data_IF_834367976592
#
_entry.id   IF_834367976592
#
_cell.length_a   1.000
_cell.length_b   1.000
_cell.length_c   1.000
_cell.angle_alpha   90.00
_cell.angle_beta   90.00
_cell.angle_gamma   90.00
#
_symmetry.space_group_name_H-M   'P 1'
#
loop_
_entity.id
_entity.type
_entity.pdbx_description
1 polymer ?
#
# COMPACT_ATOMS: atom_id res chain seq x y z
N UNK A 1 -77.21 9.90 -14.41
CA UNK A 1 -75.95 10.83 -14.25
C UNK A 1 -74.79 10.37 -13.05
N UNK A 2 -74.31 9.43 -13.18
CA UNK A 2 -73.40 8.95 -11.79
C UNK A 2 -71.80 8.88 -12.15
N UNK A 3 -70.84 9.96 -11.96
CA UNK A 3 -69.83 10.03 -12.11
C UNK A 3 -68.72 8.73 -11.17
N UNK A 4 -67.90 7.78 -12.29
CA UNK A 4 -67.02 7.53 -11.19
C UNK A 4 -65.92 8.08 -11.62
N UNK A 5 -65.48 8.53 -10.82
CA UNK A 5 -64.26 9.76 -10.78
C UNK A 5 -63.30 8.22 -10.68
N UNK A 6 -61.95 7.85 -11.69
CA UNK A 6 -61.06 7.07 -12.01
C UNK A 6 -59.96 7.80 -11.30
N UNK A 7 -59.40 7.01 -10.05
CA UNK A 7 -58.65 8.07 -9.36
C UNK A 7 -57.18 6.71 -10.02
N UNK A 8 -56.74 7.42 -10.69
CA UNK A 8 -54.79 6.70 -11.52
C UNK A 8 -54.27 7.01 -10.47
N UNK A 9 -54.03 6.18 -9.51
CA UNK A 9 -52.70 6.32 -8.80
C UNK A 9 -51.31 5.90 -9.07
N UNK A 10 -50.89 6.97 -10.18
CA UNK A 10 -49.05 6.89 -10.49
C UNK A 10 -48.60 6.55 -9.26
N UNK A 11 -48.38 5.26 -9.06
CA UNK A 11 -47.42 4.54 -8.58
C UNK A 11 -45.49 5.17 -9.05
N UNK A 12 -45.40 5.58 -8.80
CA UNK A 12 -43.90 6.00 -9.19
C UNK A 12 -43.11 5.55 -7.96
N UNK A 13 -42.69 4.19 -8.40
CA UNK A 13 -41.97 3.35 -8.01
C UNK A 13 -40.56 3.83 -7.77
N UNK A 14 -39.98 4.90 -6.98
CA UNK A 14 -38.82 5.41 -6.98
C UNK A 14 -38.49 4.59 -6.46
N UNK A 15 -37.81 3.33 -7.41
CA UNK A 15 -36.96 2.66 -6.60
C UNK A 15 -35.18 3.31 -5.92
N UNK A 16 -35.17 3.74 -5.17
CA UNK A 16 -34.05 3.96 -4.11
C UNK A 16 -33.85 3.07 -4.09
N UNK A 17 -32.52 3.09 -5.06
CA UNK A 17 -31.70 2.43 -4.57
C UNK A 17 -30.41 2.59 -3.36
N UNK A 18 -30.99 2.18 -2.57
CA UNK A 18 -29.69 2.31 -1.39
C UNK A 18 -27.95 1.70 -2.05
N UNK A 19 -27.85 2.84 -3.06
CA UNK A 19 -26.39 2.70 -3.18
C UNK A 19 -25.67 2.83 -1.94
N UNK A 20 -24.25 1.72 -2.05
CA UNK A 20 -22.81 1.78 -1.08
C UNK A 20 -22.21 3.21 -1.47
N UNK A 21 -22.71 4.56 -1.81
CA UNK A 21 -21.68 5.53 -2.25
C UNK A 21 -21.42 6.45 -1.12
N UNK A 22 -20.10 7.14 -0.85
CA UNK A 22 -19.64 8.02 -0.60
C UNK A 22 -19.99 9.69 -1.20
N UNK A 23 -20.48 10.15 0.13
CA UNK A 23 -21.63 11.27 -0.16
C UNK A 23 -20.77 12.55 0.50
N UNK A 24 -19.99 13.57 0.13
CA UNK A 24 -19.88 14.44 0.81
C UNK A 24 -21.00 15.39 1.29
N UNK A 25 -20.89 16.60 2.34
CA UNK A 25 -21.57 17.11 3.03
C UNK A 25 -22.46 18.12 1.84
N UNK A 26 -23.73 18.49 2.07
CA UNK A 26 -24.73 19.35 0.86
C UNK A 26 -24.06 20.24 0.46
N UNK A 27 -23.16 21.30 0.94
CA UNK A 27 -22.81 22.33 1.13
C UNK A 27 -21.18 22.60 0.43
N UNK A 28 -20.32 21.34 0.72
CA UNK A 28 -19.11 21.01 0.91
C UNK A 28 -18.86 20.38 -0.76
N UNK A 29 -18.14 21.34 -1.53
CA UNK A 29 -17.96 20.21 -3.28
C UNK A 29 -16.66 19.48 -3.21
N UNK A 30 -15.61 20.20 -1.81
CA UNK A 30 -14.33 19.00 -1.83
C UNK A 30 -14.03 18.79 -0.46
N UNK A 31 -13.47 17.96 -0.07
CA UNK A 31 -12.81 18.22 0.97
C UNK A 31 -11.24 17.45 1.05
N UNK A 32 -10.48 17.56 1.76
CA UNK A 32 -8.52 17.43 1.94
C UNK A 32 -8.62 16.62 3.18
N UNK A 33 -8.24 15.49 2.32
CA UNK A 33 -7.52 14.33 3.23
C UNK A 33 -5.80 14.36 3.39
N UNK A 34 -5.58 14.20 4.72
CA UNK A 34 -4.24 13.88 4.91
C UNK A 34 -4.30 12.06 4.43
N UNK A 35 -2.58 12.10 4.13
CA UNK A 35 -2.53 10.43 4.78
C UNK A 35 -0.92 10.54 5.14
N UNK A 36 -0.20 9.44 5.18
CA UNK A 36 1.22 8.89 5.21
C UNK A 36 2.05 8.06 4.28
N UNK A 37 2.73 8.49 3.40
CA UNK A 37 3.52 7.83 2.34
C UNK A 37 4.39 6.39 3.15
N UNK A 38 3.90 5.18 3.23
CA UNK A 38 4.76 4.50 3.37
C UNK A 38 5.21 2.94 2.63
N UNK A 39 6.19 3.32 2.25
CA UNK A 39 6.94 2.41 1.21
C UNK A 39 6.48 2.52 0.15
N UNK A 40 6.23 3.72 -0.62
CA UNK A 40 5.48 4.03 -1.92
C UNK A 40 3.90 4.10 -1.35
N UNK A 41 3.22 3.47 -0.74
CA UNK A 41 1.66 3.02 -0.67
C UNK A 41 0.81 4.81 0.25
N UNK A 42 -0.11 4.73 0.02
CA UNK A 42 -0.89 5.89 0.54
C UNK A 42 -1.41 5.19 1.90
N UNK A 43 -1.05 5.71 3.06
CA UNK A 43 -2.36 4.75 4.16
C UNK A 43 -3.01 6.54 4.18
N UNK A 44 -4.33 6.29 4.64
CA UNK A 44 -5.17 7.53 5.21
C UNK A 44 -6.07 6.63 6.49
N UNK A 45 -6.19 7.59 7.43
CA UNK A 45 -7.13 7.39 8.46
C UNK A 45 -8.84 7.35 7.86
N UNK A 46 -9.46 6.16 7.95
CA UNK A 46 -10.79 5.76 7.73
C UNK A 46 -11.56 5.37 9.12
N UNK A 47 -12.65 6.34 9.41
CA UNK A 47 -13.59 5.72 10.50
C UNK A 47 -14.36 4.99 10.14
N UNK A 48 -14.26 3.64 10.88
CA UNK A 48 -15.75 2.15 10.29
C UNK A 48 -16.17 2.47 11.50
N UNK A 49 -17.55 2.61 11.95
CA UNK A 49 -18.87 2.46 12.62
C UNK A 49 -17.92 3.28 13.96
N UNK A 50 -17.68 4.09 13.96
CA UNK A 50 -17.28 5.32 14.81
C UNK A 50 -15.81 4.66 15.54
N UNK A 51 -14.91 3.61 15.14
CA UNK A 51 -13.53 3.60 15.01
C UNK A 51 -12.85 4.33 14.34
N UNK A 52 -11.55 4.75 14.58
CA UNK A 52 -10.84 5.18 13.57
C UNK A 52 -9.33 4.33 13.41
N UNK A 53 -9.77 3.84 11.89
CA UNK A 53 -8.69 2.68 11.24
C UNK A 53 -8.23 3.73 10.30
N UNK A 54 -6.74 2.39 10.20
CA UNK A 54 -5.67 3.03 9.10
C UNK A 54 -5.42 2.11 7.38
N UNK A 55 -5.96 2.50 6.65
CA UNK A 55 -6.43 1.70 5.32
C UNK A 55 -4.91 2.41 4.43
N UNK A 56 -4.88 1.55 3.56
CA UNK A 56 -3.99 1.34 2.14
C UNK A 56 -5.27 1.71 1.17
N UNK A 57 -4.79 2.78 0.42
CA UNK A 57 -5.85 3.83 -0.29
C UNK A 57 -5.44 2.86 -1.52
N UNK A 58 -6.02 1.69 -2.41
CA UNK A 58 -5.59 0.60 -3.58
C UNK A 58 -6.28 1.09 -4.53
N UNK A 59 -6.00 1.31 -5.69
CA UNK A 59 -6.91 1.47 -7.08
C UNK A 59 -6.77 -0.30 -7.50
N UNK A 60 -6.05 -0.82 -7.13
CA UNK A 60 -6.09 -2.65 -7.78
C UNK A 60 -7.28 -3.26 -7.31
N UNK A 61 -8.40 -3.20 -5.67
CA UNK A 61 -9.10 -3.43 -5.35
C UNK A 61 -10.21 -3.29 -5.62
N UNK A 62 -11.60 -3.81 -6.06
CA UNK A 62 -12.74 -3.46 -6.36
C UNK A 62 -13.53 -3.37 -5.04
N UNK A 63 -13.24 -3.70 -4.03
CA UNK A 63 -14.04 -4.03 -2.76
C UNK A 63 -13.32 -3.04 -1.62
N UNK A 64 -13.46 -2.74 -0.38
CA UNK A 64 -13.45 -2.27 1.19
C UNK A 64 -13.16 -3.60 1.73
N UNK A 65 -11.78 -4.11 2.07
CA UNK A 65 -11.20 -5.20 3.03
C UNK A 65 -10.66 -4.85 4.72
N UNK A 66 -11.14 -5.42 5.30
CA UNK A 66 -10.60 -5.26 6.97
C UNK A 66 -9.97 -6.60 7.12
N UNK A 67 -8.55 -6.32 7.43
CA UNK A 67 -7.68 -6.98 8.27
C UNK A 67 -7.54 -7.47 9.14
N UNK A 68 -7.70 -8.52 10.08
CA UNK A 68 -7.04 -8.74 11.28
C UNK A 68 -7.66 -7.61 12.38
N UNK A 69 -9.04 -6.81 12.59
CA UNK A 69 -9.12 -5.99 13.92
C UNK A 69 -9.30 -6.73 14.90
N UNK A 70 -8.68 -6.19 16.18
CA UNK A 70 -9.28 -6.63 17.54
C UNK A 70 -10.53 -6.79 17.45
N UNK A 71 -11.09 -7.96 18.16
CA UNK A 71 -12.86 -8.23 18.05
C UNK A 71 -13.25 -7.11 18.75
N UNK A 72 -12.92 -6.25 19.48
CA UNK A 72 -13.43 -4.84 19.57
C UNK A 72 -14.23 -4.08 18.45
N UNK A 73 -14.24 -4.36 17.25
CA UNK A 73 -14.50 -3.66 16.37
C UNK A 73 -16.24 -4.66 16.47
N UNK A 74 -17.04 -4.51 17.39
CA UNK A 74 -18.22 -4.61 17.17
C UNK A 74 -18.83 -4.33 15.72
N UNK A 75 -19.31 -4.76 15.13
CA UNK A 75 -19.63 -5.22 13.79
C UNK A 75 -20.76 -5.47 13.79
N UNK A 76 -22.20 -5.00 14.10
CA UNK A 76 -23.03 -4.93 14.70
C UNK A 76 -23.53 -6.17 13.13
N UNK A 77 -23.84 -7.51 14.25
CA UNK A 77 -23.78 -8.25 12.96
C UNK A 77 -25.20 -8.32 12.44
N UNK A 78 -25.46 -7.96 11.16
CA UNK A 78 -26.45 -8.25 10.40
C UNK A 78 -26.37 -8.65 8.74
N UNK A 79 -26.36 -9.85 8.48
CA UNK A 79 -26.82 -10.59 7.23
C UNK A 79 -25.00 -10.99 6.81
N UNK A 80 -24.39 -11.87 7.47
CA UNK A 80 -23.30 -12.20 6.99
C UNK A 80 -23.06 -13.57 5.89
N UNK A 81 -22.54 -13.34 5.09
CA UNK A 81 -22.15 -14.64 4.58
C UNK A 81 -20.54 -14.77 4.61
N UNK A 82 -20.27 -15.86 4.19
CA UNK A 82 -19.12 -16.26 3.87
C UNK A 82 -18.89 -15.76 2.97
N UNK A 83 -17.40 -15.79 1.98
CA UNK A 83 -16.75 -16.02 1.01
C UNK A 83 -15.19 -15.88 0.96
N UNK A 84 -15.10 -16.60 -0.23
CA UNK A 84 -13.34 -16.78 -0.40
C UNK A 84 -12.52 -15.51 -0.99
N UNK A 85 -11.51 -15.00 -0.30
CA UNK A 85 -10.85 -13.70 -0.84
C UNK A 85 -9.64 -14.87 -1.81
N UNK A 86 -9.38 -14.37 -3.09
CA UNK A 86 -8.09 -14.37 -3.49
C UNK A 86 -7.71 -13.45 -4.12
N UNK A 87 -5.95 -13.06 -4.31
CA UNK A 87 -5.48 -12.38 -4.84
C UNK A 87 -3.97 -13.01 -5.22
N UNK A 88 -2.75 -12.01 -4.80
CA UNK A 88 -1.46 -12.72 -6.02
C UNK A 88 -0.90 -13.24 -4.50
N UNK A 89 -0.35 -14.71 -5.12
CA UNK A 89 0.15 -15.71 -3.79
C UNK A 89 -0.33 -16.99 -4.11
N UNK A 90 0.12 -18.13 -3.55
CA UNK A 90 0.52 -19.50 -3.72
C UNK A 90 -0.35 -20.01 -2.85
N UNK A 91 -0.85 -19.29 -1.17
CA UNK A 91 -1.47 -20.24 -0.48
C UNK A 91 -3.02 -20.32 -0.51
N UNK A 92 -3.85 -20.85 0.69
CA UNK A 92 -4.79 -21.28 -0.07
C UNK A 92 -6.20 -19.46 0.13
N UNK A 93 -7.13 -20.32 -0.66
CA UNK A 93 -8.05 -18.87 -0.06
C UNK A 93 -7.99 -18.56 1.10
N UNK A 94 -8.21 -16.93 1.18
CA UNK A 94 -8.64 -16.56 2.65
C UNK A 94 -10.43 -16.49 2.80
N UNK A 95 -10.81 -16.89 4.42
CA UNK A 95 -11.90 -17.08 4.24
C UNK A 95 -12.25 -15.55 4.72
N UNK A 96 -13.62 -14.67 4.12
CA UNK A 96 -13.72 -13.20 4.94
C UNK A 96 -15.42 -13.52 5.26
N UNK A 97 -16.05 -12.91 6.36
CA UNK A 97 -17.06 -12.42 6.15
C UNK A 97 -17.45 -11.27 5.84
N UNK A 98 -18.82 -11.47 4.82
CA UNK A 98 -19.29 -10.03 4.36
C UNK A 98 -20.55 -9.67 5.49
N UNK A 99 -20.06 -8.25 5.40
CA UNK A 99 -20.99 -7.21 6.29
C UNK A 99 -21.25 -5.94 5.42
N UNK A 100 -22.46 -5.51 6.17
CA UNK A 100 -23.45 -4.78 5.37
C UNK A 100 -23.54 -3.60 5.97
N UNK A 101 -24.89 -2.33 5.82
CA UNK A 101 -24.70 -1.34 6.18
C UNK A 101 -23.56 -0.74 7.63
N UNK A 102 -23.07 -0.45 7.38
CA UNK A 102 -21.88 0.10 8.05
C UNK A 102 -21.44 1.29 7.62
N UNK A 103 -21.03 2.11 8.37
CA UNK A 103 -20.42 3.32 8.26
C UNK A 103 -19.85 3.70 8.16
N UNK A 104 -18.75 4.24 6.94
CA UNK A 104 -17.53 4.80 6.84
C UNK A 104 -17.31 6.49 6.77
N UNK A 105 -16.35 6.87 7.12
CA UNK A 105 -16.04 7.81 6.78
C UNK A 105 -14.78 8.53 6.78
N UNK A 106 -14.63 9.14 5.32
CA UNK A 106 -12.73 9.32 5.11
C UNK A 106 -12.58 11.26 4.64
N UNK A 107 -12.19 11.63 5.67
CA UNK A 107 -12.38 13.32 5.99
C UNK A 107 -13.78 13.78 6.20
N UNK A 108 -14.37 14.17 5.22
CA UNK A 108 -15.66 14.57 5.46
C UNK A 108 -16.56 13.47 4.47
N UNK A 109 -16.04 13.14 3.77
CA UNK A 109 -16.97 12.33 2.69
C UNK A 109 -17.62 10.79 3.68
N UNK A 110 -18.63 10.56 3.37
CA UNK A 110 -19.82 9.18 4.59
C UNK A 110 -20.54 8.35 3.57
N UNK A 111 -20.45 7.26 3.91
CA UNK A 111 -21.32 6.03 2.98
C UNK A 111 -21.83 5.62 4.36
N UNK A 112 -23.33 5.42 4.60
CA UNK A 112 -24.28 4.90 5.52
C UNK A 112 -24.42 3.61 5.17
N UNK A 113 -24.14 2.90 4.62
CA UNK A 113 -24.32 1.40 3.96
C UNK A 113 -23.65 0.52 3.76
N UNK A 114 -22.05 0.98 3.55
CA UNK A 114 -20.90 0.36 2.84
C UNK A 114 -21.12 -1.42 3.11
N UNK A 115 -20.25 -1.95 2.17
CA UNK A 115 -20.22 -3.63 2.11
C UNK A 115 -18.48 -3.61 2.30
N UNK A 116 -18.25 -4.18 3.74
CA UNK A 116 -17.06 -4.50 4.47
C UNK A 116 -16.87 -6.15 4.33
N UNK A 117 -15.55 -6.57 3.76
CA UNK A 117 -15.25 -8.02 3.81
C UNK A 117 -14.26 -8.01 4.68
N UNK A 118 -14.62 -8.68 6.40
CA UNK A 118 -13.86 -9.09 7.30
C UNK A 118 -12.71 -10.13 7.24
N UNK A 119 -11.91 -10.23 6.50
CA UNK A 119 -10.72 -11.44 6.85
C UNK A 119 -10.81 -12.22 8.54
N UNK A 120 -11.30 -13.27 8.17
CA UNK A 120 -11.38 -13.83 9.60
C UNK A 120 -9.90 -14.85 10.27
N UNK A 121 -8.74 -14.71 9.26
CA UNK A 121 -7.63 -15.41 9.51
C UNK A 121 -6.26 -14.33 10.01
N UNK A 122 -6.39 -14.32 11.02
CA UNK A 122 -5.40 -12.87 12.11
C UNK A 122 -3.86 -13.27 11.81
N UNK A 123 -4.03 -14.46 10.78
CA UNK A 123 -2.42 -14.36 10.03
C UNK A 123 -2.24 -13.28 8.94
N UNK A 124 -3.13 -12.83 8.50
CA UNK A 124 -2.99 -11.92 6.99
C UNK A 124 -3.18 -10.44 7.82
N UNK A 125 -2.01 -10.57 8.23
CA UNK A 125 -1.34 -9.05 9.03
C UNK A 125 -0.06 -8.53 7.99
N UNK A 126 -0.34 -7.03 7.43
CA UNK A 126 0.69 -6.70 6.49
C UNK A 126 1.25 -5.50 7.54
N UNK A 127 0.82 -5.38 8.69
CA UNK A 127 1.35 -4.05 9.76
C UNK A 127 2.72 -4.32 9.90
N UNK A 128 3.55 -5.84 10.11
CA UNK A 128 4.62 -6.01 10.16
C UNK A 128 5.54 -5.81 9.15
N UNK A 129 5.17 -5.31 8.16
CA UNK A 129 6.04 -5.31 6.65
C UNK A 129 5.97 -3.72 6.80
N UNK A 130 4.95 -3.29 6.98
CA UNK A 130 4.32 -1.78 6.94
C UNK A 130 5.24 -0.74 8.04
N UNK A 131 5.69 -1.57 9.17
CA UNK A 131 6.07 -0.87 10.01
C UNK A 131 5.48 -0.07 10.71
N UNK A 132 4.02 0.07 10.79
CA UNK A 132 2.84 1.20 10.95
C UNK A 132 1.38 0.00 11.22
N UNK A 133 0.54 0.24 11.66
CA UNK A 133 -0.58 -0.75 11.82
C UNK A 133 -1.81 -0.37 10.59
N UNK A 134 -2.19 -1.35 9.81
CA UNK A 134 -3.07 -1.22 9.34
C UNK A 134 -3.85 -2.58 9.25
N UNK A 135 -5.21 -1.92 9.22
CA UNK A 135 -6.48 -2.42 9.57
C UNK A 135 -6.86 -2.88 8.51
N UNK A 136 -6.98 -2.21 7.14
CA UNK A 136 -7.77 -2.86 5.91
C UNK A 136 -7.13 -2.29 4.27
N UNK A 137 -7.80 -2.46 3.62
CA UNK A 137 -7.87 -1.65 2.45
C UNK A 137 -8.92 -1.03 1.77
N UNK A 138 -8.95 0.20 0.96
CA UNK A 138 -9.90 0.34 0.24
C UNK A 138 -9.72 1.44 -0.74
N UNK A 139 -10.85 0.66 -1.84
CA UNK A 139 -10.19 0.99 -3.68
C UNK A 139 -11.54 1.83 -4.45
N UNK A 140 -11.77 0.72 -5.19
CA UNK A 140 -12.61 1.35 -5.64
C UNK A 140 -14.15 1.95 -5.31
N UNK A 141 -14.65 1.21 -4.45
CA UNK A 141 -15.76 1.83 -3.93
C UNK A 141 -15.70 3.07 -2.99
N UNK A 142 -14.42 3.62 -3.03
CA UNK A 142 -14.79 5.32 -2.81
C UNK A 142 -13.83 5.91 -3.77
N UNK A 143 -12.68 5.42 -4.85
CA UNK A 143 -12.69 6.11 -5.97
C UNK A 143 -14.05 6.76 -6.92
N UNK A 144 -14.68 5.41 -6.99
CA UNK A 144 -15.92 5.83 -8.05
C UNK A 144 -16.42 7.35 -7.66
N UNK A 145 -17.03 7.33 -6.93
CA UNK A 145 -17.64 8.60 -6.07
C UNK A 145 -17.21 10.26 -6.42
N UNK A 146 -16.01 9.93 -6.94
CA UNK A 146 -14.78 11.22 -6.54
C UNK A 146 -13.96 11.42 -7.79
N UNK A 147 -13.51 12.38 -8.05
CA UNK A 147 -12.29 13.13 -8.73
C UNK A 147 -11.74 13.36 -7.52
N UNK A 148 -10.28 12.91 -7.41
CA UNK A 148 -9.17 12.61 -6.91
C UNK A 148 -7.70 13.36 -7.58
N UNK A 149 -7.27 14.24 -6.64
CA UNK A 149 -6.42 15.02 -6.57
C UNK A 149 -5.11 14.76 -5.75
N UNK A 150 -4.13 13.98 -6.19
CA UNK A 150 -3.39 13.37 -5.07
C UNK A 150 -1.75 14.28 -5.44
N UNK A 151 -1.77 14.42 -4.22
CA UNK A 151 -0.08 15.43 -4.01
C UNK A 151 0.76 14.53 -2.98
N UNK A 152 1.61 13.65 -3.94
CA UNK A 152 2.05 13.04 -2.79
C UNK A 152 3.97 13.68 -2.30
N UNK A 153 3.74 14.70 -2.92
CA UNK A 153 4.74 15.60 -1.97
C UNK A 153 4.52 16.39 -1.31
N UNK A 154 3.52 16.72 -1.05
CA UNK A 154 2.88 17.23 0.09
C UNK A 154 1.35 16.16 1.20
N UNK A 155 1.52 15.20 0.76
CA UNK A 155 1.06 14.34 1.56
C UNK A 155 -0.05 14.71 1.67
N UNK A 156 -0.89 14.86 0.57
CA UNK A 156 -2.62 14.83 0.98
C UNK A 156 -3.28 14.38 -0.42
N UNK A 157 -4.71 14.23 -0.30
CA UNK A 157 -5.52 13.94 -1.21
C UNK A 157 -6.63 15.19 -1.01
N UNK A 158 -6.72 15.64 -2.33
CA UNK A 158 -8.66 16.64 -2.48
C UNK A 158 -9.08 15.37 -3.23
N UNK A 159 -10.48 15.38 -2.65
CA UNK A 159 -11.24 14.60 -3.36
C UNK A 159 -12.96 15.75 -3.56
N UNK A 160 -13.27 15.89 -4.79
CA UNK A 160 -14.35 16.77 -5.21
C UNK A 160 -15.12 15.79 -5.74
N UNK A 161 -16.42 16.61 -5.87
CA UNK A 161 -17.77 15.94 -6.70
C UNK A 161 -17.20 16.06 -7.67
N UNK A 162 -17.63 14.92 -8.56
CA UNK A 162 -17.41 14.88 -9.83
C UNK A 162 -18.32 16.30 -10.87
N UNK A 163 -19.19 16.22 -10.32
CA UNK A 163 -20.38 17.77 -11.26
C UNK A 163 -19.58 18.78 -10.84
N UNK A 164 -18.79 19.09 -10.00
CA UNK A 164 -17.94 20.70 -9.21
C UNK A 164 -16.37 20.54 -10.25
N UNK A 165 -15.89 19.39 -10.29
CA UNK A 165 -14.46 19.62 -10.87
C UNK A 165 -14.34 20.01 -12.21
N UNK A 166 -13.87 20.99 -12.07
CA UNK A 166 -13.45 21.92 -13.35
C UNK A 166 -11.59 21.90 -13.40
N UNK A 167 -11.70 21.06 -14.48
CA UNK A 167 -9.95 20.74 -15.42
C UNK A 167 -9.58 21.97 -15.91
N UNK A 168 -8.35 22.04 -14.79
CA UNK A 168 -7.53 23.35 -15.49
C UNK A 168 -6.66 22.49 -16.31
N UNK A 169 -6.45 23.85 -17.37
CA UNK A 169 -5.54 23.91 -18.12
C UNK A 169 -4.20 23.36 -17.98
N UNK A 170 -3.42 22.71 -18.36
CA UNK A 170 -1.92 22.56 -17.61
C UNK A 170 -0.92 22.17 -18.66
N UNK A 171 -0.54 22.57 -19.35
CA UNK A 171 0.45 21.95 -20.14
C UNK A 171 1.33 21.57 -20.06
N UNK A 172 2.46 21.42 -18.30
CA UNK A 172 3.18 20.38 -17.69
C UNK A 172 2.65 19.17 -17.25
N UNK A 173 1.30 19.13 -17.73
CA UNK A 173 0.87 17.50 -17.58
C UNK A 173 0.58 16.85 -18.58
N UNK A 174 0.85 15.29 -18.33
CA UNK A 174 0.21 14.55 -18.88
C UNK A 174 -1.16 14.18 -18.96
N UNK A 175 -2.06 14.00 -19.52
CA UNK A 175 -3.18 13.92 -20.13
C UNK A 175 -4.17 12.50 -21.09
N UNK A 176 -4.52 11.67 -20.45
CA UNK A 176 -4.82 10.26 -21.36
C UNK A 176 -6.26 9.97 -20.60
N UNK A 177 -7.17 8.87 -21.86
CA UNK A 177 -8.20 8.16 -21.16
C UNK A 177 -7.41 7.28 -19.81
N UNK A 178 -8.61 6.80 -18.96
CA UNK A 178 -8.24 5.87 -17.76
C UNK A 178 -8.84 4.93 -18.45
N UNK A 179 -8.70 3.79 -19.08
CA UNK A 179 -9.48 2.68 -18.79
C UNK A 179 -9.79 1.45 -17.89
N UNK A 180 -11.37 1.32 -17.74
CA UNK A 180 -12.19 0.83 -16.45
C UNK A 180 -12.40 -0.77 -17.06
N UNK A 181 -11.76 -1.32 -16.11
CA UNK A 181 -11.89 -3.20 -16.98
C UNK A 181 -12.84 -3.55 -15.20
N UNK A 182 -12.58 -5.31 -16.03
CA UNK A 182 -13.84 -6.06 -14.47
C UNK A 182 -14.61 -5.79 -13.64
N UNK A 183 -15.82 -5.50 -14.92
CA UNK A 183 -16.85 -5.27 -14.25
C UNK A 183 -16.76 -3.42 -13.74
N UNK A 184 -15.71 -2.68 -14.84
CA UNK A 184 -15.67 -1.32 -14.75
C UNK A 184 -14.79 -1.05 -13.10
N UNK A 185 -14.02 -1.74 -12.43
CA UNK A 185 -13.75 -1.55 -10.86
C UNK A 185 -12.20 -1.29 -10.97
N UNK A 186 -11.33 -1.98 -12.55
CA UNK A 186 -10.25 -1.84 -12.62
C UNK A 186 -9.25 -0.45 -13.55
N UNK A 187 -8.72 0.49 -12.68
CA UNK A 187 -8.03 1.48 -13.60
C UNK A 187 -6.99 0.96 -14.70
N UNK A 188 -6.95 1.19 -15.66
CA UNK A 188 -5.71 1.04 -16.42
C UNK A 188 -5.21 2.08 -17.34
N UNK A 189 -3.77 2.14 -17.34
CA UNK A 189 -3.07 2.90 -18.17
C UNK A 189 -1.86 2.65 -19.38
N UNK A 190 -2.15 3.23 -20.65
CA UNK A 190 -1.67 2.72 -21.62
C UNK A 190 0.14 3.68 -21.42
N UNK A 191 1.29 2.81 -21.15
CA UNK A 191 2.50 2.86 -21.43
C UNK A 191 3.18 2.36 -22.11
N UNK A 192 4.41 3.20 -22.64
CA UNK A 192 5.62 1.98 -23.48
C UNK A 192 6.69 1.67 -22.69
N UNK A 193 7.29 0.76 -22.60
CA UNK A 193 8.45 0.62 -21.88
C UNK A 193 9.97 0.07 -22.93
N UNK A 194 11.01 0.26 -23.21
CA UNK A 194 12.15 0.00 -24.20
C UNK A 194 12.28 -1.28 -23.47
N UNK A 195 12.14 -2.60 -24.22
CA UNK A 195 12.52 -3.75 -24.35
C UNK A 195 13.45 -4.19 -25.33
N UNK A 196 14.39 -4.59 -24.68
CA UNK A 196 15.98 -4.80 -25.45
C UNK A 196 16.86 -2.71 -26.32
N UNK A 197 15.89 -3.00 -27.39
CA UNK A 197 16.21 -1.98 -28.12
C UNK A 197 14.67 -1.38 -29.00
N UNK A 198 13.45 -2.25 -28.56
CA UNK A 198 11.88 -1.62 -29.33
C UNK A 198 11.72 -1.62 -28.06
N UNK A 199 10.83 0.19 -28.40
CA UNK A 199 9.63 0.42 -27.04
C UNK A 199 8.57 -0.73 -27.94
N UNK A 200 7.78 -1.02 -26.63
CA UNK A 200 6.92 -2.13 -27.20
C UNK A 200 5.49 -1.11 -25.88
N UNK A 201 4.10 -1.14 -26.23
CA UNK A 201 3.33 -0.66 -26.18
C UNK A 201 2.59 -1.18 -24.66
N UNK A 202 2.30 -1.32 -23.88
CA UNK A 202 2.17 -2.09 -22.83
C UNK A 202 0.53 -1.42 -21.85
N UNK A 203 -0.22 -2.07 -21.64
CA UNK A 203 -1.66 -1.27 -20.80
C UNK A 203 -1.17 -1.85 -18.93
N UNK A 204 -1.23 -1.06 -18.45
CA UNK A 204 -0.78 -1.95 -16.89
C UNK A 204 -1.84 -1.38 -16.07
N UNK A 205 -2.07 -2.45 -15.21
CA UNK A 205 -2.96 -1.77 -13.79
C UNK A 205 -2.73 -0.70 -13.55
N UNK A 206 -3.01 0.21 -13.20
CA UNK A 206 -2.98 1.71 -12.12
C UNK A 206 -3.18 1.02 -10.80
N UNK A 207 -2.24 0.88 -9.53
CA UNK A 207 -1.82 -0.35 -8.87
C UNK A 207 -1.12 0.83 -7.44
N UNK A 208 -2.14 1.46 -6.36
CA UNK A 208 -1.50 2.04 -5.69
C UNK A 208 -1.07 1.54 -4.44
N UNK A 209 -1.86 0.04 -4.60
CA UNK A 209 -1.92 -1.04 -3.05
C UNK A 209 -0.21 -2.19 -3.57
N UNK A 210 0.35 -1.39 -4.70
CA UNK A 210 1.91 -1.91 -5.03
C UNK A 210 3.04 -1.00 -4.61
N UNK A 211 3.60 -1.31 -3.44
CA UNK A 211 4.86 -0.49 -3.38
C UNK A 211 6.06 0.01 -4.66
N UNK A 212 6.04 -1.46 -5.86
CA UNK A 212 7.02 -1.63 -6.48
C UNK A 212 6.79 -0.66 -7.30
N UNK A 213 7.87 -0.63 -8.39
CA UNK A 213 8.03 0.67 -9.88
C UNK A 213 6.79 0.01 -10.89
N UNK A 214 7.55 -1.40 -11.69
CA UNK A 214 6.98 -1.97 -12.79
C UNK A 214 6.44 -3.85 -12.39
N UNK A 215 5.45 -4.22 -12.24
CA UNK A 215 5.34 -5.26 -12.37
C UNK A 215 4.72 -5.81 -14.06
N UNK A 216 5.68 -6.89 -14.52
CA UNK A 216 5.55 -7.09 -15.83
C UNK A 216 5.16 -8.75 -16.19
N UNK A 217 4.09 -8.94 -16.74
CA UNK A 217 4.19 -10.32 -16.64
C UNK A 217 4.68 -10.63 -18.48
N UNK A 218 5.47 -11.61 -18.24
CA UNK A 218 6.20 -12.72 -19.71
C UNK A 218 5.26 -12.82 -20.63
N UNK A 219 5.65 -12.32 -21.72
CA UNK A 219 4.87 -12.35 -23.22
C UNK A 219 5.99 -12.51 -24.42
N UNK A 220 6.03 -13.26 -24.88
CA UNK A 220 7.97 -13.83 -25.82
C UNK A 220 6.66 -12.76 -27.69
N UNK A 221 5.47 -13.56 -27.43
CA UNK A 221 5.09 -13.32 -28.62
C UNK A 221 4.61 -11.30 -28.80
N UNK A 222 4.67 -10.81 -27.63
CA UNK A 222 4.45 -9.22 -27.35
C UNK A 222 6.09 -8.57 -27.31
N UNK A 223 7.11 -9.39 -27.15
CA UNK A 223 8.43 -9.06 -26.91
C UNK A 223 8.72 -8.34 -25.39
N UNK A 224 7.34 -8.79 -24.60
CA UNK A 224 8.22 -8.95 -23.29
C UNK A 224 8.44 -9.98 -22.54
N UNK A 225 10.04 -9.56 -22.59
CA UNK A 225 10.99 -10.54 -22.44
C UNK A 225 11.84 -9.78 -20.95
N UNK A 226 12.07 -11.14 -20.22
CA UNK A 226 12.95 -10.36 -19.08
C UNK A 226 14.46 -10.12 -19.81
N UNK A 227 15.46 -9.29 -19.33
CA UNK A 227 16.22 -8.83 -19.84
C UNK A 227 17.58 -9.85 -18.83
N UNK A 228 18.79 -10.00 -19.94
CA UNK A 228 19.86 -10.99 -19.42
C UNK A 228 20.42 -10.33 -17.92
N UNK A 229 20.51 -8.90 -17.74
CA UNK A 229 20.71 -8.64 -16.40
C UNK A 229 19.69 -9.00 -15.41
N UNK A 230 19.51 -9.57 -15.09
CA UNK A 230 18.36 -9.98 -14.04
C UNK A 230 18.76 -10.43 -13.12
N UNK A 231 18.08 -10.79 -11.99
CA UNK A 231 18.22 -11.79 -10.71
C UNK A 231 17.00 -11.91 -9.74
N UNK A 232 17.39 -13.55 -9.08
CA UNK A 232 15.87 -13.58 -8.72
C UNK A 232 15.90 -13.46 -7.37
N UNK A 233 14.62 -12.63 -7.16
CA UNK A 233 14.05 -12.62 -5.45
C UNK A 233 13.04 -12.10 -5.36
N UNK A 234 13.05 -12.35 -4.06
CA UNK A 234 11.34 -12.00 -3.21
C UNK A 234 10.62 -10.59 -3.66
N UNK A 235 9.49 -10.83 -4.32
CA UNK A 235 8.86 -9.58 -5.15
C UNK A 235 8.09 -8.90 -4.52
N UNK A 236 7.48 -9.31 -3.54
CA UNK A 236 6.52 -8.74 -2.53
C UNK A 236 5.69 -9.93 -1.74
N UNK A 237 5.13 -9.31 -0.72
CA UNK A 237 3.70 -10.15 0.07
C UNK A 237 2.78 -9.90 -0.57
N UNK A 238 2.18 -10.46 -0.89
CA UNK A 238 0.69 -10.30 -2.04
C UNK A 238 -0.78 -10.74 -0.47
N UNK A 239 -1.59 -11.06 -1.14
CA UNK A 239 -2.97 -11.53 -0.45
C UNK A 239 -3.07 -13.35 0.05
N UNK A 240 -2.34 -13.90 -0.64
CA UNK A 240 -2.29 -15.23 -0.28
C UNK A 240 -1.17 -15.71 -0.55
N UNK A 241 0.16 -14.53 0.11
CA UNK A 241 1.51 -15.08 0.82
C UNK A 241 2.41 -14.62 -0.24
N UNK A 242 3.57 -15.18 -0.28
CA UNK A 242 4.86 -14.30 -0.61
C UNK A 242 4.85 -15.07 -2.12
N UNK A 243 5.50 -13.28 -3.10
CA UNK A 243 5.30 -13.83 -4.01
C UNK A 243 6.80 -13.77 -4.41
N UNK A 244 7.57 -14.74 -5.44
CA UNK A 244 8.91 -14.74 -6.10
C UNK A 244 9.20 -14.75 -7.64
N UNK A 245 10.67 -14.01 -8.20
CA UNK A 245 10.53 -13.93 -9.91
C UNK A 245 11.64 -12.89 -10.16
N UNK A 246 11.94 -12.64 -11.51
CA UNK A 246 13.10 -11.60 -11.49
C UNK A 246 12.82 -10.56 -11.69
N UNK A 247 13.88 -10.01 -10.94
CA UNK A 247 13.97 -8.39 -10.65
C UNK A 247 15.41 -7.50 -11.92
N UNK A 248 15.02 -7.05 -12.92
CA UNK A 248 15.16 -6.07 -13.95
C UNK A 248 15.42 -4.48 -13.88
N UNK A 249 16.03 -4.19 -14.21
CA UNK A 249 16.17 -2.46 -14.41
C UNK A 249 15.88 -2.72 -16.01
N UNK A 250 14.78 -1.83 -16.27
CA UNK A 250 14.62 -1.31 -18.03
C UNK A 250 15.50 -0.16 -18.09
N UNK A 251 15.70 -0.16 -19.53
CA UNK A 251 16.54 0.78 -20.18
C UNK A 251 15.72 2.31 -19.82
N UNK A 252 14.61 2.16 -20.45
CA UNK A 252 13.26 3.50 -20.63
C UNK A 252 12.39 2.94 -20.82
N UNK A 253 11.22 4.40 -19.93
CA UNK A 253 9.99 3.60 -19.46
C UNK A 253 9.37 4.95 -19.61
N UNK A 254 8.31 4.91 -20.59
CA UNK A 254 7.14 6.30 -20.96
C UNK A 254 5.72 6.25 -20.42
N UNK A 255 5.33 7.10 -20.00
CA UNK A 255 3.89 7.64 -19.88
C UNK A 255 3.73 9.18 -20.72
N UNK A 256 2.92 8.75 -21.41
CA UNK A 256 3.17 10.06 -22.42
C UNK A 256 4.59 10.36 -22.86
N UNK A 257 4.62 11.62 -22.76
CA UNK A 257 6.17 12.25 -23.13
C UNK A 257 6.39 11.96 -21.99
N UNK A 258 6.28 11.37 -20.94
CA UNK A 258 7.34 11.50 -20.12
C UNK A 258 8.03 10.37 -19.60
N UNK A 259 9.49 10.47 -19.56
CA UNK A 259 10.57 9.70 -19.80
C UNK A 259 11.46 9.59 -18.31
N UNK A 260 11.01 8.19 -17.96
CA UNK A 260 12.22 7.26 -16.81
C UNK A 260 13.20 6.82 -17.32
N UNK A 261 14.20 7.06 -16.45
CA UNK A 261 15.34 6.10 -17.02
C UNK A 261 15.64 4.50 -16.12
N UNK A 262 16.33 3.40 -16.00
CA UNK A 262 16.87 2.76 -15.19
C UNK A 262 15.60 2.25 -13.94
N UNK A 263 14.50 2.36 -14.92
CA UNK A 263 12.87 2.00 -13.84
C UNK A 263 13.12 -0.07 -13.46
N UNK A 264 13.11 0.33 -12.71
CA UNK A 264 12.86 -1.07 -11.54
C UNK A 264 11.69 -1.85 -12.28
N UNK A 265 11.65 -3.24 -12.82
CA UNK A 265 10.86 -3.84 -13.18
C UNK A 265 10.90 -5.61 -12.24
N UNK A 266 9.90 -6.33 -12.08
CA UNK A 266 9.56 -7.63 -11.68
C UNK A 266 8.63 -8.15 -12.13
N UNK A 267 9.11 -9.44 -12.15
CA UNK A 267 8.15 -10.52 -13.37
C UNK A 267 8.30 -11.43 -12.40
N UNK A 268 7.02 -11.58 -11.87
CA UNK A 268 6.58 -12.87 -11.02
C UNK A 268 6.57 -13.79 -11.61
N UNK A 269 6.52 -15.33 -10.97
CA UNK A 269 6.52 -16.53 -11.46
C UNK A 269 5.46 -16.81 -11.83
N UNK A 270 5.00 -17.56 -12.86
CA UNK A 270 3.74 -17.61 -13.89
C UNK A 270 2.98 -17.96 -12.69
N UNK A 271 3.38 -19.22 -12.05
CA UNK A 271 2.91 -19.67 -10.82
C UNK A 271 1.63 -18.64 -10.35
N UNK A 272 2.27 -17.62 -9.78
CA UNK A 272 1.02 -16.66 -9.21
C UNK A 272 0.18 -15.63 -10.23
N UNK A 273 0.44 -16.01 -11.60
CA UNK A 273 -0.44 -14.93 -12.45
C UNK A 273 -1.27 -16.15 -13.32
N UNK A 274 -1.68 -17.40 -13.32
CA UNK A 274 -2.33 -18.17 -14.05
C UNK A 274 -3.62 -18.25 -13.36
N UNK A 275 -3.80 -17.64 -12.06
CA UNK A 275 -5.04 -17.32 -11.75
C UNK A 275 -6.11 -16.38 -12.16
N UNK A 276 -4.94 -15.34 -12.71
CA UNK A 276 -5.37 -14.33 -12.89
C UNK A 276 -6.24 -13.63 -14.10
N UNK A 277 -7.12 -12.66 -14.64
CA UNK A 277 -7.38 -12.19 -15.63
C UNK A 277 -6.21 -11.10 -16.41
N UNK A 278 -5.54 -12.17 -17.69
CA UNK A 278 -4.64 -11.15 -17.84
C UNK A 278 -5.23 -10.66 -19.47
N UNK A 279 -6.04 -10.84 -19.37
CA UNK A 279 -6.58 -9.89 -20.73
C UNK A 279 -6.30 -9.15 -21.07
N UNK A 280 -5.34 -8.65 -21.80
CA UNK A 280 -5.34 -7.20 -22.48
C UNK A 280 -4.53 -6.42 -21.08
N UNK A 281 -3.94 -7.16 -20.12
CA UNK A 281 -3.11 -6.59 -18.92
C UNK A 281 -2.14 -7.54 -19.22
N UNK A 282 -0.26 -6.61 -19.25
CA UNK A 282 0.50 -6.93 -19.60
C UNK A 282 1.41 -6.69 -18.17
N UNK A 283 0.81 -6.02 -16.47
CA UNK A 283 1.78 -5.62 -16.16
C UNK A 283 0.66 -4.88 -15.19
N UNK A 284 1.35 -4.57 -13.77
CA UNK A 284 1.09 -3.18 -12.82
C UNK A 284 1.95 -1.97 -13.03
N UNK A 285 1.15 -0.95 -12.84
CA UNK A 285 2.07 0.77 -12.39
C UNK A 285 1.90 0.67 -10.71
N UNK A 286 3.01 0.50 -10.26
CA UNK A 286 3.37 0.81 -8.84
C UNK A 286 3.60 2.31 -8.15
N UNK A 287 3.26 2.10 -6.62
CA UNK A 287 3.33 3.25 -5.79
C UNK A 287 5.20 4.15 -6.01
N UNK A 288 5.89 3.20 -6.66
CA UNK A 288 7.08 3.76 -6.98
C UNK A 288 7.64 4.55 -7.69
N UNK A 289 6.85 4.56 -8.98
CA UNK A 289 6.68 5.64 -9.80
C UNK A 289 5.27 6.86 -9.66
N UNK A 290 3.88 6.11 -9.53
CA UNK A 290 3.52 6.56 -8.94
C UNK A 290 3.24 7.76 -7.84
N UNK A 291 4.26 7.33 -7.18
CA UNK A 291 4.46 9.21 -6.16
C UNK A 291 5.46 9.94 -7.00
N UNK A 292 5.76 9.73 -8.11
CA UNK A 292 6.73 10.72 -8.60
C UNK A 292 5.85 12.01 -9.49
N UNK A 293 4.47 11.80 -9.66
CA UNK A 293 3.74 12.42 -9.93
C UNK A 293 2.73 12.65 -8.85
N UNK A 294 2.32 13.95 -9.50
CA UNK A 294 1.23 14.38 -8.74
C UNK A 294 -0.32 13.85 -9.47
N UNK A 295 -1.22 13.80 -8.96
CA UNK A 295 -1.94 12.76 -10.04
C UNK A 295 -3.97 13.63 -10.04
N UNK A 296 -4.43 13.54 -10.90
CA UNK A 296 -6.04 13.80 -11.01
C UNK A 296 -6.28 12.48 -11.72
N UNK A 297 -7.51 11.63 -10.75
CA UNK A 297 -7.91 10.56 -10.57
C UNK A 297 -9.41 10.63 -10.67
N UNK A 298 -9.83 10.26 -12.26
CA UNK A 298 -11.62 10.52 -12.31
C UNK A 298 -12.22 9.34 -13.30
N UNK A 299 -12.78 8.62 -12.10
CA UNK A 299 -13.06 7.21 -12.83
C UNK A 299 -14.36 7.54 -13.32
N UNK A 300 -15.20 8.38 -13.25
CA UNK A 300 -17.06 8.63 -13.50
C UNK A 300 -16.03 9.57 -15.46
N UNK A 301 -15.62 10.20 -14.84
CA UNK A 301 -15.31 11.42 -16.64
C UNK A 301 -13.66 10.02 -17.32
N UNK A 302 -13.49 8.50 -16.76
CA UNK A 302 -12.27 7.99 -17.21
C UNK A 302 -11.22 8.90 -17.64
N UNK A 303 -10.80 9.83 -16.85
CA UNK A 303 -9.49 10.78 -17.33
C UNK A 303 -8.65 10.60 -16.01
N UNK A 304 -7.17 10.40 -16.03
CA UNK A 304 -5.92 10.84 -15.18
C UNK A 304 -5.12 11.38 -15.71
N UNK A 305 -4.42 12.48 -15.09
CA UNK A 305 -3.56 13.59 -15.36
C UNK A 305 -2.40 13.26 -14.29
N UNK A 306 -1.58 13.32 -15.49
CA UNK A 306 0.12 12.72 -14.35
C UNK A 306 1.03 14.34 -14.74
N UNK A 307 1.33 14.67 -13.67
CA UNK A 307 2.10 16.00 -13.28
C UNK A 307 3.36 15.66 -12.77
N UNK A 308 4.30 16.14 -12.95
CA UNK A 308 5.56 15.68 -12.93
C UNK A 308 5.89 16.77 -10.94
N UNK A 309 6.43 15.41 -10.17
CA UNK A 309 6.65 16.30 -8.64
C UNK A 309 8.24 15.98 -8.90
N UNK A 310 8.46 16.66 -7.17
CA UNK A 310 10.11 16.56 -6.51
C UNK A 310 10.55 15.54 -6.72
N UNK A 311 9.95 14.04 -6.41
CA UNK A 311 10.44 12.67 -6.83
C UNK A 311 11.00 12.48 -8.28
N UNK A 312 10.40 12.74 -9.06
CA UNK A 312 10.55 12.16 -10.55
C UNK A 312 12.08 12.29 -10.92
N UNK A 313 12.71 13.17 -10.70
CA UNK A 313 13.93 12.72 -11.17
C UNK A 313 14.90 11.31 -9.65
N UNK A 314 14.15 11.10 -9.17
CA UNK A 314 14.87 10.49 -7.96
C UNK A 314 15.47 8.69 -8.26
N UNK A 315 16.34 8.70 -8.44
CA UNK A 315 16.95 7.13 -9.48
C UNK A 315 16.02 6.13 -8.74
N UNK A 316 16.06 4.94 -9.48
CA UNK A 316 15.82 3.36 -8.87
C UNK A 316 16.60 2.75 -8.24
N UNK A 317 16.60 2.33 -7.01
CA UNK A 317 17.68 1.50 -6.25
C UNK A 317 16.93 0.26 -5.89
N UNK A 318 17.79 -0.59 -6.16
CA UNK A 318 17.91 -2.07 -5.41
C UNK A 318 18.19 -2.11 -4.20
N UNK A 319 17.67 -3.32 -3.18
CA UNK A 319 18.15 -3.36 -1.94
C UNK A 319 19.56 -4.30 -2.38
N UNK A 320 20.52 -3.25 -1.78
CA UNK A 320 22.24 -3.95 -2.44
C UNK A 320 22.44 -4.59 -0.71
N UNK A 321 22.28 -4.65 0.24
CA UNK A 321 22.05 -5.69 1.06
C UNK A 321 21.92 -7.01 0.53
N UNK A 322 20.30 -7.30 0.39
CA UNK A 322 19.52 -8.47 -0.21
C UNK A 322 19.11 -8.78 1.56
N UNK A 323 19.00 -8.12 2.62
CA UNK A 323 18.11 -7.91 3.60
C UNK A 323 17.04 -7.20 3.82
N UNK A 324 15.86 -8.10 4.34
CA UNK A 324 13.83 -7.69 4.17
C UNK A 324 13.72 -7.54 5.12
N UNK A 325 13.44 -6.77 5.97
CA UNK A 325 13.24 -6.41 7.53
C UNK A 325 11.79 -6.43 7.49
N UNK A 326 11.67 -6.67 8.72
CA UNK A 326 9.80 -6.38 9.44
C UNK A 326 10.08 -6.30 11.12
N UNK A 327 8.79 -5.62 11.33
CA UNK A 327 8.69 -5.20 12.64
C UNK A 327 8.53 -7.14 13.19
N UNK A 328 8.58 -7.36 14.42
CA UNK A 328 7.99 -8.19 15.20
C UNK A 328 7.35 -8.44 16.60
N UNK A 329 6.54 -7.15 16.25
CA UNK A 329 6.48 -6.64 17.89
C UNK A 329 6.51 -5.82 18.67
N UNK A 330 6.77 -5.75 20.10
CA UNK A 330 7.87 -5.06 20.87
C UNK A 330 8.42 -5.76 21.96
N UNK A 331 9.58 -4.44 22.69
CA UNK A 331 10.22 -5.53 23.93
C UNK A 331 10.25 -4.28 24.58
N UNK A 332 9.46 -4.72 25.81
CA UNK A 332 9.80 -3.85 27.06
C UNK A 332 11.58 -3.89 27.17
N UNK A 333 11.81 -2.39 27.62
CA UNK A 333 13.12 -1.57 28.28
C UNK A 333 12.76 -1.34 29.29
N UNK A 334 14.10 -0.62 30.27
CA UNK A 334 13.70 -0.27 31.43
C UNK A 334 14.15 1.08 31.25
N UNK A 335 13.28 2.36 31.35
CA UNK A 335 13.77 3.83 30.89
C UNK A 335 15.08 4.07 31.92
N UNK A 336 15.77 3.32 32.33
CA UNK A 336 17.13 3.74 33.16
C UNK A 336 17.96 3.31 32.51
N UNK A 337 18.20 2.27 31.43
CA UNK A 337 18.76 1.92 30.64
C UNK A 337 19.06 3.14 29.77
N UNK A 338 18.28 3.60 29.22
CA UNK A 338 18.24 4.69 27.99
C UNK A 338 18.42 6.19 28.53
N UNK A 339 18.55 6.17 29.50
CA UNK A 339 18.47 7.93 30.11
C UNK A 339 19.28 8.42 31.30
N UNK A 340 19.98 7.31 31.90
CA UNK A 340 21.06 7.45 33.53
C UNK A 340 20.37 8.43 34.26
N UNK A 341 18.92 9.18 33.86
CA UNK A 341 18.51 10.04 34.78
C UNK A 341 17.47 10.18 35.76
N UNK A 342 16.75 10.23 37.31
CA UNK A 342 15.65 10.00 37.58
C UNK A 342 14.96 10.31 37.54
N UNK A 343 13.58 10.00 37.29
CA UNK A 343 12.28 10.66 37.14
C UNK A 343 12.04 12.01 37.60
N UNK A 344 11.54 13.00 36.30
CA UNK A 344 10.85 13.70 36.70
C UNK A 344 9.17 13.35 36.20
N UNK A 345 8.45 13.77 37.18
CA UNK A 345 6.56 13.57 36.40
C UNK A 345 6.05 13.86 35.92
N UNK A 346 6.12 12.76 34.36
CA UNK A 346 5.28 13.00 33.60
C UNK A 346 3.26 13.23 33.59
N UNK A 347 2.79 13.94 33.56
CA UNK A 347 1.15 14.15 33.68
C UNK A 347 0.85 12.95 32.16
N UNK A 348 -0.25 11.45 33.19
CA UNK A 348 -0.81 10.89 32.08
C UNK A 348 -1.58 11.90 31.02
N UNK A 349 -1.27 11.44 29.68
CA UNK A 349 -2.50 11.71 28.76
C UNK A 349 -2.50 10.10 28.62
N UNK A 350 -3.64 9.41 28.82
CA UNK A 350 -4.39 8.02 28.71
C UNK A 350 -4.99 8.42 27.46
N UNK A 351 -4.34 8.35 26.44
CA UNK A 351 -4.84 8.83 24.78
C UNK A 351 -4.27 7.29 24.22
N UNK A 352 -4.47 6.19 23.97
CA UNK A 352 -4.04 4.87 23.19
C UNK A 352 -5.11 4.92 21.98
N UNK A 353 -4.32 5.47 20.98
CA UNK A 353 -5.25 6.01 19.23
C UNK A 353 -4.22 4.92 18.63
N UNK A 354 -4.96 3.59 18.51
CA UNK A 354 -4.26 2.84 16.79
C UNK A 354 -4.78 3.31 15.58
N UNK A 355 -4.12 4.45 15.49
CA UNK A 355 -4.33 5.26 13.69
C UNK A 355 -3.25 6.38 13.50
N UNK A 356 -3.30 6.46 12.20
CA UNK A 356 -2.65 7.80 11.72
C UNK A 356 -2.24 8.89 11.28
N UNK A 357 -2.64 9.37 12.68
CA UNK A 357 -2.96 10.90 13.03
C UNK A 357 -2.15 11.30 14.51
N UNK A 358 -1.72 10.36 15.42
CA UNK A 358 -0.45 10.68 15.80
C UNK A 358 0.78 9.63 15.51
N UNK A 359 2.04 10.25 15.81
CA UNK A 359 3.54 9.58 15.89
C UNK A 359 3.33 8.48 16.93
N UNK A 360 3.79 7.52 16.85
CA UNK A 360 4.22 6.32 17.38
C UNK A 360 4.81 6.75 18.53
N UNK A 361 3.50 7.61 19.63
CA UNK A 361 3.96 7.75 21.24
C UNK A 361 4.53 6.35 21.22
N UNK A 362 5.72 6.54 21.43
CA UNK A 362 6.14 5.38 22.65
C UNK A 362 4.80 4.88 23.12
N UNK A 363 5.02 3.34 22.76
CA UNK A 363 3.74 2.75 23.71
C UNK A 363 4.45 2.89 25.24
N UNK A 364 4.35 3.57 26.39
CA UNK A 364 4.84 3.87 27.67
C UNK A 364 3.34 3.25 27.88
N UNK A 365 3.15 1.75 27.14
CA UNK A 365 2.62 0.57 28.18
C UNK A 365 4.14 0.17 29.49
N UNK A 366 3.76 1.29 30.66
CA UNK A 366 4.15 1.70 31.89
C UNK A 366 3.82 -0.20 32.39
N UNK A 367 4.12 -0.94 31.82
CA UNK A 367 3.92 -2.34 32.44
C UNK A 367 4.68 -2.60 33.98
N UNK A 368 5.34 -1.47 34.40
CA UNK A 368 5.56 -0.98 35.76
C UNK A 368 6.11 0.42 36.03
N UNK A 369 6.47 1.26 36.33
CA UNK A 369 7.14 2.98 36.32
C UNK A 369 8.11 2.97 35.38
N UNK A 370 9.17 1.85 35.46
CA UNK A 370 10.11 1.89 34.45
C UNK A 370 10.60 1.41 33.16
N UNK A 371 9.44 0.48 32.35
CA UNK A 371 9.47 -0.08 31.24
C UNK A 371 8.72 1.01 30.34
N UNK A 372 9.36 0.97 28.88
CA UNK A 372 9.09 1.47 27.95
C UNK A 372 8.59 0.69 26.52
N UNK A 373 7.78 0.33 26.07
CA UNK A 373 8.10 -0.67 24.94
C UNK A 373 8.74 0.04 23.57
N UNK A 374 9.36 -0.45 22.58
CA UNK A 374 10.19 -0.31 21.71
C UNK A 374 9.88 -1.06 20.75
N UNK A 375 9.89 -1.16 19.46
CA UNK A 375 9.65 -1.97 18.60
C UNK A 375 10.93 -2.53 17.99
N UNK A 376 10.52 -3.69 17.42
CA UNK A 376 11.59 -4.83 17.82
C UNK A 376 11.57 -5.54 16.13
N UNK A 377 13.08 -5.79 15.78
CA UNK A 377 13.17 -5.94 14.11
C UNK A 377 13.69 -7.60 13.85
N UNK A 378 12.90 -8.00 12.55
CA UNK A 378 13.67 -9.37 12.50
C UNK A 378 13.82 -9.79 10.61
N UNK A 379 14.72 -10.50 10.54
CA UNK A 379 14.94 -10.44 9.23
C UNK A 379 13.92 -11.24 8.58
N UNK A 380 13.33 -11.03 8.08
CA UNK A 380 11.90 -12.26 7.37
C UNK A 380 12.46 -12.19 5.69
N UNK A 381 13.83 -12.28 5.06
CA UNK A 381 14.05 -12.49 4.24
C UNK A 381 15.32 -12.53 3.93
N UNK A 382 16.37 -13.19 3.26
CA UNK A 382 17.40 -13.18 2.65
C UNK A 382 17.68 -12.99 0.94
N UNK A 383 18.06 -12.44 -0.27
CA UNK A 383 18.36 -12.71 -1.40
C UNK A 383 19.88 -13.93 -1.37
N UNK A 384 19.61 -14.93 -2.12
CA UNK A 384 20.58 -16.32 -1.94
C UNK A 384 21.70 -14.92 -2.74
N UNK A 385 22.92 -15.29 -2.27
CA UNK A 385 24.42 -14.87 -3.13
C UNK A 385 24.42 -13.20 -2.82
N UNK A 386 23.97 -13.07 -1.72
CA UNK A 386 23.68 -11.25 -1.54
C UNK A 386 25.03 -11.17 -0.52
N UNK A 387 25.46 -9.74 -0.24
CA UNK A 387 26.21 -9.50 0.91
C UNK A 387 26.00 -10.04 2.29
N UNK A 388 24.59 -9.50 1.84
CA UNK A 388 24.47 -10.23 3.79
C UNK A 388 24.16 -11.73 3.84
N UNK A 389 23.99 -12.46 3.07
CA UNK A 389 23.93 -14.03 2.87
C UNK A 389 25.37 -14.60 2.79
N UNK A 390 26.32 -13.77 2.11
CA UNK A 390 27.64 -14.13 2.47
C UNK A 390 27.91 -14.06 3.60
N UNK A 391 27.76 -12.74 4.32
CA UNK A 391 28.32 -12.81 5.97
C UNK A 391 27.43 -13.57 6.55
N UNK A 392 26.67 -14.44 6.65
CA UNK A 392 26.22 -15.28 7.39
C UNK A 392 25.00 -15.19 8.01
N UNK A 393 24.73 -13.97 7.61
CA UNK A 393 22.85 -13.62 8.39
C UNK A 393 21.98 -14.49 7.95
N UNK A 394 20.82 -15.11 8.24
CA UNK A 394 20.04 -16.05 8.07
C UNK A 394 18.08 -15.08 8.75
N UNK A 395 17.51 -15.74 7.66
CA UNK A 395 16.02 -15.27 7.92
C UNK A 395 15.75 -15.58 9.67
N UNK A 396 14.53 -14.93 9.88
CA UNK A 396 14.42 -15.24 11.86
C UNK A 396 16.01 -14.10 12.49
N UNK A 397 16.75 -13.93 12.03
CA UNK A 397 17.39 -13.43 12.91
C UNK A 397 16.73 -11.90 12.93
N UNK A 398 16.75 -11.51 14.86
CA UNK A 398 16.33 -9.80 15.35
C UNK A 398 17.62 -9.27 15.37
N UNK A 399 16.67 -8.22 14.38
CA UNK A 399 18.54 -7.35 14.61
C UNK A 399 18.34 -6.33 15.62
N UNK A 400 19.43 -5.94 16.42
CA UNK A 400 19.61 -6.11 18.26
C UNK A 400 20.32 -4.24 17.75
N UNK A 401 21.25 -3.73 16.57
CA UNK A 401 21.80 -2.93 16.21
C UNK A 401 22.58 -2.67 14.96
N UNK A 402 22.74 -1.51 14.20
CA UNK A 402 22.63 -1.16 12.90
C UNK A 402 23.96 -0.24 13.17
N UNK A 403 24.81 -0.19 12.82
CA UNK A 403 25.74 0.85 12.71
C UNK A 403 26.35 1.27 13.97
N UNK A 404 26.36 0.59 15.16
CA UNK A 404 26.47 1.43 16.36
C UNK A 404 24.94 1.37 17.24
N UNK A 405 24.10 2.27 16.50
CA UNK A 405 22.68 2.76 17.12
C UNK A 405 22.19 1.17 16.81
N UNK A 406 21.22 1.28 18.17
CA UNK A 406 20.17 0.41 18.49
C UNK A 406 18.73 -0.15 17.55
N UNK A 407 18.65 -0.90 17.19
CA UNK A 407 17.80 -1.11 15.94
C UNK A 407 16.72 -0.88 16.08
N UNK A 408 15.79 -0.55 17.35
CA UNK A 408 14.84 0.33 18.22
C UNK A 408 14.58 1.66 17.88
N UNK A 409 15.72 2.19 17.30
CA UNK A 409 15.80 3.45 17.37
C UNK A 409 15.56 4.21 15.83
N UNK A 410 15.65 3.30 14.98
CA UNK A 410 15.77 3.50 13.42
C UNK A 410 13.97 2.99 13.18
N UNK A 411 13.52 3.96 12.60
CA UNK A 411 12.11 3.70 11.56
C UNK A 411 12.48 2.60 10.44
N UNK A 412 11.10 1.51 10.41
CA UNK A 412 11.56 0.34 8.90
C UNK A 412 12.08 1.17 8.06
N UNK A 413 11.81 2.08 7.82
CA UNK A 413 11.69 2.93 6.68
C UNK A 413 13.77 3.62 6.34
N UNK A 414 13.83 3.50 7.56
CA UNK A 414 15.15 4.33 7.54
C UNK A 414 16.17 3.30 7.15
N UNK A 415 15.84 1.78 8.01
CA UNK A 415 16.52 0.62 7.36
C UNK A 415 16.43 0.04 5.97
N UNK A 416 15.34 0.55 5.58
CA UNK A 416 15.22 0.30 4.46
C UNK A 416 16.03 0.77 3.21
N UNK A 417 16.29 2.24 3.77
CA UNK A 417 16.83 3.30 2.86
C UNK A 417 18.05 3.30 3.01
N UNK A 418 19.12 2.98 4.50
CA UNK A 418 20.11 2.36 4.62
C UNK A 418 20.60 1.10 3.69
N UNK A 419 19.83 0.16 3.77
CA UNK A 419 20.44 -1.46 2.97
C UNK A 419 19.83 -1.01 1.34
N UNK A 420 19.67 0.27 0.89
CA UNK A 420 19.96 0.67 -0.92
C UNK A 420 20.07 2.29 -0.88
N UNK A 421 21.30 2.07 -0.69
CA UNK A 421 21.81 3.94 -0.41
C UNK A 421 23.32 3.09 -1.40
N UNK A 422 24.64 4.02 -1.27
CA UNK A 422 25.79 3.70 -2.18
C UNK A 422 26.12 2.22 -2.25
N UNK A 423 26.87 2.06 -3.25
CA UNK A 423 27.53 0.91 -3.18
C UNK A 423 28.68 1.42 -2.57
N UNK A 424 29.38 0.23 -1.94
CA UNK A 424 30.64 0.21 -1.22
C UNK A 424 30.36 0.50 -0.22
N UNK A 425 29.20 0.78 0.68
CA UNK A 425 28.81 0.97 2.11
C UNK A 425 28.94 0.15 3.28
N UNK A 426 30.23 0.83 4.32
CA UNK A 426 30.09 -1.10 5.03
C UNK A 426 28.58 -0.62 5.90
N UNK A 427 28.62 -1.62 6.22
CA UNK A 427 27.22 -2.34 7.45
C UNK A 427 27.68 -2.92 8.28
N UNK A 428 27.70 -2.66 9.57
CA UNK A 428 27.89 -3.14 10.78
C UNK A 428 26.23 -3.97 11.18
N UNK A 429 26.56 -4.72 11.71
CA UNK A 429 24.72 -5.56 11.98
C UNK A 429 24.82 -6.20 13.38
N UNK A 430 24.54 -6.32 14.57
CA UNK A 430 24.43 -7.07 15.86
C UNK A 430 22.89 -7.80 15.40
N UNK A 431 22.87 -8.84 15.52
CA UNK A 431 21.73 -9.75 15.68
C UNK A 431 22.23 -10.61 16.82
N UNK A 432 20.31 -10.88 17.26
CA UNK A 432 19.86 -11.85 18.30
C UNK A 432 19.46 -13.56 17.26
N UNK A 433 19.81 -14.62 17.16
CA UNK A 433 19.79 -16.26 16.62
C UNK A 433 19.86 -16.85 17.83
N UNK A 434 18.79 -18.03 18.33
CA UNK A 434 18.54 -18.77 19.14
C UNK A 434 18.84 -18.49 20.51
N UNK A 435 18.79 -17.17 20.75
CA UNK A 435 19.31 -16.45 22.45
C UNK A 435 20.55 -15.99 22.11
N UNK A 436 21.64 -16.38 21.22
CA UNK A 436 22.95 -16.13 21.27
C UNK A 436 22.96 -14.56 19.87
N UNK A 437 23.93 -14.09 20.70
CA UNK A 437 24.32 -12.42 20.32
C UNK A 437 25.09 -12.86 19.01
N UNK A 438 25.59 -11.90 17.97
CA UNK A 438 26.25 -12.24 16.72
C UNK A 438 26.52 -11.08 16.49
N UNK A 439 28.19 -10.72 15.24
CA UNK A 439 28.18 -9.68 14.88
C UNK A 439 28.39 -9.69 13.48
N UNK A 440 27.90 -9.34 12.75
CA UNK A 440 28.32 -9.33 10.89
C UNK A 440 28.92 -8.27 10.18
N UNK A 441 29.89 -7.95 9.21
CA UNK A 441 29.86 -7.02 8.82
C UNK A 441 30.37 -7.49 6.94
N UNK A 442 29.39 -6.40 6.33
CA UNK A 442 29.31 -6.77 5.29
C UNK A 442 29.39 -5.13 4.28
N UNK A 443 29.62 -5.10 3.10
CA UNK A 443 29.43 -3.71 2.17
C UNK A 443 28.54 -4.20 1.03
N UNK A 444 27.98 -3.02 0.80
CA UNK A 444 26.71 -3.01 -0.23
C UNK A 444 27.46 -2.79 -1.21
N UNK A 445 26.82 -3.99 -2.27
CA UNK A 445 27.02 -4.05 -3.56
C UNK A 445 25.81 -4.25 -4.76
N UNK A 446 26.09 -3.27 -5.68
CA UNK A 446 24.64 -2.72 -6.89
C UNK A 446 24.52 -4.31 -7.20
N UNK A 447 23.35 -4.47 -7.44
CA UNK A 447 22.95 -5.96 -7.81
C UNK A 447 22.78 -5.54 -9.52
N UNK A 448 22.16 -4.82 -9.91
CA UNK A 448 22.86 -4.54 -11.93
C UNK A 448 22.07 -2.94 -11.69
#
# INVERSE_FOLDING_TARGET
MKGRLLIIFLLFNFVLHAQNDFRLPFKQNSTKIKFQLINNLIVIPVVVNDIKLSFILDTGIGSTIVFSVDDTISFKHKNISKIQLRGLGNDEPVEAMRTVNNVIKIGDALSISHTIYKVLDASINFSPRMGTIIHGVIGYDFFKDFVFDVNYAKEYIRIYKPEFYKYKKCRKCYQTKLYLRDGNKKPFVAAKYMSENRLIDVNLLLDSGSGSSLWLFKNVEKGILITRKSFRDFLGKGFNGNVYGEKTKIKEFHIGNFKMKEVKASFPDSIYTQRMSLIDREGSLGGDILHRFNLIVDYSGQKISFKKNGFYNKPFYYNMSGIIVQHRGYTAINDYDINGIKKESYTEKNEAYLGVDNIVSEQKLVVSDNFILKPKYEISNIRQGSPADLAGLKKGDILLQVNGINAYKYKLSDLNNLFSSEEGKKIKIKVKRLGVEMKYKFYLKKVI
#
